data_IF_700148432246
#
_entry.id   IF_700148432246
#
_cell.length_a   1.000
_cell.length_b   1.000
_cell.length_c   1.000
_cell.angle_alpha   90.00
_cell.angle_beta   90.00
_cell.angle_gamma   90.00
#
_symmetry.space_group_name_H-M   'P 1'
#
loop_
_entity.id
_entity.type
_entity.pdbx_description
1 polymer ?
#
# COMPACT_ATOMS: atom_id res chain seq x y z
N UNK A 1 -7.40 21.93 -24.60
CA UNK A 1 -6.50 20.34 -24.20
C UNK A 1 -4.99 21.02 -24.14
N UNK A 2 -3.82 20.69 -23.82
CA UNK A 2 -2.33 21.38 -23.78
C UNK A 2 -1.84 20.41 -25.23
N UNK A 3 -2.31 19.09 -25.46
CA UNK A 3 -2.06 18.16 -26.65
C UNK A 3 -2.65 19.02 -27.79
N UNK A 4 -3.55 19.77 -27.40
CA UNK A 4 -4.79 19.57 -28.57
C UNK A 4 -4.13 21.07 -29.48
N UNK A 5 -3.87 21.98 -28.33
CA UNK A 5 -3.02 23.31 -28.73
C UNK A 5 -1.63 22.88 -29.31
N UNK A 6 -0.86 22.33 -28.89
CA UNK A 6 0.48 21.76 -29.27
C UNK A 6 -0.01 21.08 -30.50
N UNK A 7 -0.58 20.72 -30.75
CA UNK A 7 -1.29 19.75 -32.08
C UNK A 7 -1.23 21.00 -33.07
N UNK A 8 -1.76 21.94 -32.78
CA UNK A 8 -2.15 22.91 -33.77
C UNK A 8 -0.66 23.94 -34.13
N UNK A 9 0.66 23.46 -33.41
CA UNK A 9 1.91 24.34 -33.42
C UNK A 9 3.07 23.56 -34.29
N UNK A 10 2.42 22.10 -34.78
CA UNK A 10 2.99 21.53 -35.59
C UNK A 10 3.43 19.94 -34.93
N UNK A 11 4.20 18.86 -35.40
CA UNK A 11 4.25 17.84 -34.91
C UNK A 11 5.37 18.02 -33.79
N UNK A 12 6.21 18.59 -33.50
CA UNK A 12 7.51 19.03 -32.59
C UNK A 12 6.88 19.25 -31.23
N UNK A 13 5.73 20.18 -31.45
CA UNK A 13 5.28 20.86 -30.23
C UNK A 13 4.51 19.82 -29.76
N UNK A 14 3.85 18.73 -30.56
CA UNK A 14 2.69 18.00 -30.23
C UNK A 14 3.85 16.78 -29.58
N UNK A 15 4.89 16.27 -29.57
CA UNK A 15 6.00 14.97 -29.47
C UNK A 15 6.42 15.63 -28.20
N UNK A 16 7.08 17.24 -28.00
CA UNK A 16 6.97 17.45 -26.56
C UNK A 16 5.95 17.82 -25.75
N UNK A 17 4.76 17.79 -25.88
CA UNK A 17 3.72 18.10 -25.20
C UNK A 17 3.56 16.61 -24.60
N UNK A 18 3.72 15.18 -25.16
CA UNK A 18 3.22 14.20 -25.33
C UNK A 18 4.84 13.30 -24.25
N UNK A 19 5.83 14.00 -24.16
CA UNK A 19 6.98 13.21 -23.57
C UNK A 19 6.96 14.39 -22.26
N UNK A 20 6.19 15.52 -22.05
CA UNK A 20 6.00 16.18 -20.72
C UNK A 20 5.08 15.42 -20.14
N UNK A 21 3.83 14.86 -20.86
CA UNK A 21 2.89 14.24 -20.04
C UNK A 21 3.23 12.54 -19.56
N UNK A 22 4.28 12.38 -20.48
CA UNK A 22 4.95 11.05 -19.75
C UNK A 22 5.99 11.11 -19.01
N UNK A 23 6.64 12.13 -19.02
CA UNK A 23 7.37 12.63 -18.16
C UNK A 23 6.85 12.64 -16.33
N UNK A 24 5.24 13.29 -16.65
CA UNK A 24 4.47 13.79 -15.56
C UNK A 24 4.08 12.38 -14.76
N UNK A 25 3.52 11.54 -15.74
CA UNK A 25 3.37 9.94 -15.30
C UNK A 25 4.47 8.98 -14.49
N UNK A 26 5.81 9.34 -14.86
CA UNK A 26 6.46 8.97 -14.32
C UNK A 26 6.88 9.10 -12.78
N UNK A 27 6.92 10.97 -12.32
CA UNK A 27 6.90 11.41 -11.73
C UNK A 27 5.94 10.86 -10.10
N UNK A 28 4.90 11.13 -11.17
CA UNK A 28 3.88 10.37 -10.23
C UNK A 28 4.09 8.89 -9.65
N UNK A 29 4.55 8.05 -10.87
CA UNK A 29 5.02 6.52 -10.49
C UNK A 29 5.96 6.50 -9.23
N UNK A 30 6.92 7.75 -9.42
CA UNK A 30 7.91 7.79 -8.15
C UNK A 30 7.29 8.04 -7.27
N UNK A 31 6.88 9.39 -7.00
CA UNK A 31 5.78 9.69 -5.39
C UNK A 31 5.04 8.70 -5.04
N UNK A 32 4.44 7.38 -5.57
CA UNK A 32 3.87 6.58 -5.14
C UNK A 32 5.02 5.58 -4.46
N UNK A 33 5.92 5.11 -4.83
CA UNK A 33 7.34 4.38 -4.56
C UNK A 33 7.39 4.83 -3.58
N UNK A 34 7.90 6.42 -3.36
CA UNK A 34 8.07 6.74 -1.95
C UNK A 34 7.26 6.99 -0.99
N UNK A 35 6.32 6.72 -1.13
CA UNK A 35 5.18 6.35 -0.23
C UNK A 35 4.98 5.20 0.30
N UNK A 36 5.34 4.34 -0.56
CA UNK A 36 5.52 2.60 -0.68
C UNK A 36 6.73 2.17 0.32
N UNK A 37 7.95 2.95 0.02
CA UNK A 37 9.40 2.78 0.35
C UNK A 37 8.81 3.20 1.90
N UNK A 38 8.49 4.22 2.56
CA UNK A 38 8.14 5.10 3.32
C UNK A 38 7.17 4.09 4.49
N UNK A 39 6.08 3.35 4.21
CA UNK A 39 5.12 3.20 5.06
C UNK A 39 5.36 1.58 5.50
N UNK A 40 6.11 1.08 5.14
CA UNK A 40 6.85 -0.35 6.49
C UNK A 40 7.69 0.04 7.27
N UNK A 41 7.93 0.99 7.42
CA UNK A 41 8.94 1.56 8.76
C UNK A 41 7.83 2.40 9.40
N UNK A 42 7.04 2.97 8.77
CA UNK A 42 6.26 4.14 10.16
C UNK A 42 5.21 3.21 10.70
N UNK A 43 4.86 1.83 10.10
CA UNK A 43 3.67 1.00 11.09
C UNK A 43 4.46 0.11 12.08
N UNK A 44 5.26 -0.17 11.65
CA UNK A 44 6.51 -1.17 12.92
C UNK A 44 6.86 -0.21 13.96
N UNK A 45 7.21 1.11 13.06
CA UNK A 45 7.88 1.93 14.43
C UNK A 45 6.76 2.54 15.53
N UNK A 46 5.65 2.97 14.76
CA UNK A 46 4.45 3.62 15.88
C UNK A 46 4.12 2.05 16.99
N UNK A 47 4.09 0.54 16.52
CA UNK A 47 3.63 -0.43 17.32
C UNK A 47 4.71 -0.57 18.03
N UNK A 48 5.98 -0.42 18.05
CA UNK A 48 7.01 -0.77 18.96
C UNK A 48 7.05 0.34 19.61
N UNK A 49 6.92 2.04 19.25
CA UNK A 49 6.70 3.27 20.59
C UNK A 49 5.45 2.90 21.31
N UNK A 50 4.51 2.12 20.83
CA UNK A 50 3.45 2.11 21.69
C UNK A 50 3.98 0.74 23.09
N UNK A 51 4.58 -0.54 22.34
CA UNK A 51 4.72 -1.13 22.96
C UNK A 51 5.90 -0.75 24.04
N UNK A 52 6.68 0.00 24.01
CA UNK A 52 7.94 0.36 24.64
C UNK A 52 7.06 1.62 25.91
N UNK A 53 6.25 2.00 25.19
CA UNK A 53 5.62 3.00 26.63
C UNK A 53 4.89 1.92 27.15
N UNK A 54 4.74 1.23 27.29
CA UNK A 54 3.74 -0.05 28.03
C UNK A 54 4.49 -0.98 28.59
N UNK A 55 6.55 -1.04 28.78
CA UNK A 55 7.21 -1.69 29.41
C UNK A 55 7.18 -3.02 28.36
N UNK A 56 6.87 -3.35 27.58
CA UNK A 56 6.96 -4.52 26.43
C UNK A 56 8.04 -4.19 25.63
N UNK A 57 8.42 -5.45 24.87
CA UNK A 57 9.55 -5.23 23.44
C UNK A 57 8.70 -5.73 22.41
N UNK A 58 8.41 -5.47 21.34
CA UNK A 58 8.09 -6.60 19.99
C UNK A 58 8.75 -7.41 19.88
N UNK A 59 8.08 -8.69 20.01
CA UNK A 59 8.31 -9.99 19.05
C UNK A 59 7.71 -10.29 18.13
N UNK A 60 7.71 -10.73 16.95
CA UNK A 60 7.03 -11.17 15.91
C UNK A 60 6.71 -12.51 16.22
N UNK A 61 6.92 -13.49 17.19
CA UNK A 61 6.62 -14.64 17.29
C UNK A 61 5.72 -14.39 18.58
N UNK A 62 5.47 -13.75 19.46
CA UNK A 62 4.94 -14.07 20.75
C UNK A 62 3.35 -13.86 20.53
N UNK A 63 2.50 -13.33 19.65
CA UNK A 63 0.98 -12.99 19.41
C UNK A 63 0.47 -14.05 19.26
N UNK A 64 0.97 -14.84 18.79
CA UNK A 64 0.73 -16.46 17.42
C UNK A 64 0.89 -17.37 19.10
N UNK A 65 2.07 -17.21 19.37
CA UNK A 65 1.54 -18.02 21.02
C UNK A 65 0.97 -18.35 21.72
N UNK A 66 0.87 -16.74 22.26
CA UNK A 66 -0.31 -16.18 22.71
C UNK A 66 -1.73 -16.79 22.77
N UNK A 67 -2.17 -16.60 21.31
CA UNK A 67 -3.28 -17.09 21.09
C UNK A 67 -3.75 -18.74 20.62
N UNK A 68 -2.97 -19.26 20.41
CA UNK A 68 -2.81 -20.59 20.81
C UNK A 68 -3.04 -21.02 22.15
N UNK A 69 -1.66 -20.54 23.06
CA UNK A 69 -1.77 -21.00 24.90
C UNK A 69 -3.63 -20.57 24.95
N UNK A 70 -4.27 -19.26 24.58
CA UNK A 70 -5.36 -18.84 25.00
C UNK A 70 -6.64 -19.60 24.70
N UNK A 71 -6.26 -19.91 23.30
CA UNK A 71 -7.44 -20.97 22.56
C UNK A 71 -7.61 -22.49 22.86
N UNK A 72 -6.25 -23.01 23.94
CA UNK A 72 -6.06 -24.36 23.91
C UNK A 72 -6.17 -24.08 25.67
N UNK A 73 -6.95 -22.90 26.17
CA UNK A 73 -6.84 -22.58 27.34
C UNK A 73 -5.81 -23.61 28.92
N UNK A 74 -4.68 -22.85 28.29
CA UNK A 74 -3.33 -22.71 28.78
C UNK A 74 -2.41 -24.80 28.21
N UNK A 75 -3.22 -25.48 27.64
CA UNK A 75 -2.17 -26.71 26.98
C UNK A 75 -2.08 -25.98 25.81
N UNK A 76 -0.45 -26.63 25.89
CA UNK A 76 0.40 -27.11 24.77
C UNK A 76 1.56 -27.98 24.86
N UNK A 77 2.00 -28.20 23.87
CA UNK A 77 3.00 -28.55 23.63
C UNK A 77 4.33 -28.44 24.71
N UNK A 78 5.25 -29.22 25.14
CA UNK A 78 6.13 -28.57 26.47
C UNK A 78 7.35 -27.69 25.70
N UNK A 79 7.53 -27.84 24.46
CA UNK A 79 8.46 -27.01 23.70
C UNK A 79 7.58 -25.47 23.39
N UNK A 80 6.84 -26.03 22.98
CA UNK A 80 5.75 -24.51 22.70
C UNK A 80 5.55 -23.73 24.22
N UNK A 81 5.45 -24.63 24.90
CA UNK A 81 4.95 -23.28 26.13
C UNK A 81 6.60 -23.14 26.94
N UNK A 82 7.58 -23.78 26.59
CA UNK A 82 9.04 -23.56 27.27
C UNK A 82 9.47 -22.24 26.36
N UNK A 83 9.46 -22.20 25.05
CA UNK A 83 9.48 -21.20 24.27
C UNK A 83 8.36 -19.97 24.60
N UNK A 84 7.37 -19.71 24.77
CA UNK A 84 6.27 -18.60 24.99
C UNK A 84 6.86 -18.16 26.57
N UNK A 85 7.48 -19.16 27.59
CA UNK A 85 7.84 -18.53 28.56
C UNK A 85 9.08 -17.81 28.66
N UNK A 86 10.05 -18.06 27.91
CA UNK A 86 11.06 -17.50 27.35
C UNK A 86 11.01 -16.20 26.41
N UNK A 87 10.38 -16.15 25.58
CA UNK A 87 10.24 -15.03 25.09
C UNK A 87 9.28 -14.10 25.53
N UNK A 88 8.30 -14.35 26.23
CA UNK A 88 7.17 -13.59 27.57
C UNK A 88 8.22 -13.00 28.40
N UNK A 89 9.21 -13.31 28.82
CA UNK A 89 10.26 -13.15 30.12
C UNK A 89 11.05 -12.01 29.17
N UNK A 90 11.70 -11.99 27.81
CA UNK A 90 12.37 -11.38 27.11
C UNK A 90 11.67 -9.65 26.93
N UNK A 91 10.46 -10.21 26.65
CA UNK A 91 9.62 -8.98 26.15
C UNK A 91 9.36 -7.86 27.50
N UNK A 92 9.64 -8.18 28.55
CA UNK A 92 9.13 -7.68 30.33
C UNK A 92 7.83 -8.21 30.25
N UNK A 93 7.36 -9.26 29.89
CA UNK A 93 6.22 -9.99 30.42
C UNK A 93 6.39 -10.34 31.72
N UNK A 94 5.17 -10.67 32.50
CA UNK A 94 5.28 -11.86 33.40
C UNK A 94 4.86 -13.00 33.44
N UNK A 95 5.66 -13.90 33.67
CA UNK A 95 5.81 -15.31 33.34
C UNK A 95 5.19 -16.33 34.70
N UNK A 96 4.87 -15.34 35.88
CA UNK A 96 3.97 -16.25 36.61
C UNK A 96 2.69 -16.35 36.50
N UNK A 97 1.95 -15.42 35.59
CA UNK A 97 0.34 -15.52 35.20
C UNK A 97 0.54 -15.14 33.76
N UNK A 98 0.90 -16.18 33.25
CA UNK A 98 0.61 -16.18 31.44
C UNK A 98 -0.67 -15.99 30.75
N UNK A 99 -1.42 -15.94 31.53
CA UNK A 99 -2.96 -16.19 30.66
C UNK A 99 -3.40 -14.35 30.68
N UNK A 100 -2.83 -14.18 32.16
CA UNK A 100 -3.39 -12.59 31.94
C UNK A 100 -2.41 -11.44 31.18
N UNK A 101 -1.29 -12.14 31.25
CA UNK A 101 -0.44 -11.35 30.93
C UNK A 101 0.21 -11.55 29.33
N UNK A 102 -0.58 -12.46 28.51
CA UNK A 102 -0.91 -12.99 27.24
C UNK A 102 -2.23 -12.19 26.42
N UNK A 103 -3.19 -11.95 27.50
CA UNK A 103 -4.11 -10.83 26.90
C UNK A 103 -3.62 -9.59 27.01
N UNK A 104 -2.79 -9.47 28.04
CA UNK A 104 -2.44 -7.73 27.99
C UNK A 104 -1.12 -7.55 26.64
N UNK A 105 -0.51 -8.51 26.88
CA UNK A 105 0.10 -8.23 25.41
C UNK A 105 -0.36 -8.26 24.19
N UNK A 106 -1.61 -8.81 23.85
CA UNK A 106 -2.58 -9.40 22.67
C UNK A 106 -3.09 -7.74 22.34
N UNK A 107 -3.23 -7.16 23.82
CA UNK A 107 -4.63 -6.26 23.78
C UNK A 107 -3.31 -4.97 23.10
N UNK A 108 -2.20 -4.36 23.81
CA UNK A 108 -1.20 -3.54 23.58
C UNK A 108 -0.71 -3.93 22.36
N UNK A 109 -0.70 -4.87 21.58
CA UNK A 109 -0.16 -5.47 20.34
C UNK A 109 -0.86 -4.52 19.44
N UNK A 110 -2.38 -5.27 19.38
CA UNK A 110 -3.66 -4.52 18.40
C UNK A 110 -3.66 -2.96 18.96
N UNK A 111 -3.58 -2.46 20.03
CA UNK A 111 -4.21 -0.96 19.95
C UNK A 111 -2.82 -0.47 19.33
N UNK A 112 -1.18 -0.78 19.26
CA UNK A 112 0.14 -0.22 18.69
C UNK A 112 -0.71 -0.28 16.68
N UNK A 113 -1.24 -1.80 16.71
CA UNK A 113 -1.44 -1.50 14.99
C UNK A 113 -2.65 -0.41 15.15
N UNK A 114 -3.45 -0.15 15.69
CA UNK A 114 -4.24 0.79 15.47
C UNK A 114 -4.08 2.31 15.20
N UNK A 115 -2.40 2.45 16.22
CA UNK A 115 -2.02 3.94 15.91
C UNK A 115 -1.18 3.63 14.74
N UNK A 116 -0.76 2.58 13.61
CA UNK A 116 -0.49 2.94 12.78
C UNK A 116 -1.76 3.05 11.43
N UNK A 117 -2.61 2.56 11.88
CA UNK A 117 -4.07 2.99 10.70
C UNK A 117 -4.60 4.55 11.27
N UNK A 118 -4.17 5.10 12.58
CA UNK A 118 -4.05 6.67 12.55
C UNK A 118 -3.42 7.57 11.60
N UNK A 119 -2.01 7.16 11.68
CA UNK A 119 -0.97 7.81 10.71
C UNK A 119 -1.22 7.59 9.33
N UNK A 120 -2.14 6.69 9.04
CA UNK A 120 -2.73 6.33 7.67
C UNK A 120 -3.47 7.22 7.35
N UNK A 121 -4.53 7.48 8.20
CA UNK A 121 -6.12 8.47 8.26
C UNK A 121 -5.22 10.11 8.21
N UNK A 122 -3.87 10.36 9.03
CA UNK A 122 -3.71 11.52 9.08
C UNK A 122 -3.36 12.08 7.70
N UNK A 123 -2.11 11.18 7.20
CA UNK A 123 -1.89 10.92 5.50
C UNK A 123 -2.70 11.39 4.49
N UNK A 124 -3.98 10.72 4.90
CA UNK A 124 -4.86 11.10 3.85
C UNK A 124 -5.61 12.56 4.21
N UNK A 125 -6.25 12.56 5.65
CA UNK A 125 -6.52 14.03 6.00
C UNK A 125 -5.39 15.17 5.32
N UNK A 126 -4.40 15.06 5.39
CA UNK A 126 -2.90 15.93 4.67
C UNK A 126 -3.38 16.23 3.18
N UNK A 127 -3.60 14.75 3.09
CA UNK A 127 -3.31 14.67 1.10
C UNK A 127 -5.18 15.42 0.86
N UNK A 128 -5.67 14.99 1.33
CA UNK A 128 -7.67 15.82 1.14
C UNK A 128 -7.49 17.50 1.63
N UNK A 129 -6.90 17.74 2.29
CA UNK A 129 -6.46 19.44 2.59
C UNK A 129 -5.68 19.92 1.24
N UNK A 130 -4.50 19.25 0.91
CA UNK A 130 -3.82 19.73 -0.15
C UNK A 130 -4.75 19.98 -1.56
N UNK A 131 -5.41 18.53 -1.77
CA UNK A 131 -6.27 18.46 -2.79
C UNK A 131 -6.96 19.90 -2.58
N UNK A 132 -7.95 20.36 -2.11
CA UNK A 132 -9.01 21.30 -1.39
C UNK A 132 -8.50 22.45 -1.63
N UNK A 133 -7.47 22.67 -2.07
CA UNK A 133 -6.40 23.92 -1.69
C UNK A 133 -6.07 24.31 -3.43
N UNK A 134 -5.58 22.90 -4.06
CA UNK A 134 -5.11 22.64 -5.18
C UNK A 134 -5.83 22.65 -5.89
N UNK A 135 -7.45 22.69 -5.70
CA UNK A 135 -8.61 22.50 -6.81
C UNK A 135 -8.79 23.22 -7.97
N UNK A 136 -8.52 23.97 -7.80
CA UNK A 136 -8.54 25.15 -8.65
C UNK A 136 -7.83 25.27 -9.82
N UNK A 137 -6.56 24.56 -9.73
CA UNK A 137 -5.56 24.39 -10.16
C UNK A 137 -5.89 23.44 -11.67
N UNK A 138 -6.47 22.62 -11.10
CA UNK A 138 -6.93 21.25 -11.87
C UNK A 138 -7.62 21.68 -13.41
N UNK A 139 -7.63 21.16 -14.34
CA UNK A 139 -8.32 21.60 -15.20
C UNK A 139 -9.73 20.83 -15.13
N UNK A 140 -10.81 21.71 -15.58
CA UNK A 140 -12.09 21.15 -15.17
C UNK A 140 -12.26 20.43 -16.61
N UNK A 141 -12.90 18.97 -16.50
CA UNK A 141 -12.64 18.12 -17.92
C UNK A 141 -14.38 18.50 -18.42
N UNK A 142 -15.28 18.56 -17.52
CA UNK A 142 -16.40 18.76 -17.50
C UNK A 142 -17.18 20.31 -18.36
N UNK A 143 -16.10 21.36 -18.61
CA UNK A 143 -15.89 22.47 -19.04
C UNK A 143 -15.28 22.21 -20.75
N UNK A 144 -14.52 21.24 -21.06
CA UNK A 144 -14.04 20.85 -22.27
C UNK A 144 -15.56 20.30 -23.15
N UNK A 145 -16.20 19.30 -22.48
CA UNK A 145 -17.27 18.59 -22.94
C UNK A 145 -18.09 19.53 -23.67
N UNK A 146 -18.16 20.55 -22.78
CA UNK A 146 -19.63 21.92 -23.94
C UNK A 146 -19.36 22.08 -25.31
N UNK A 147 -17.86 21.75 -25.83
CA UNK A 147 -17.74 22.29 -27.06
C UNK A 147 -18.07 21.17 -27.73
N UNK A 148 -18.82 21.71 -28.74
CA UNK A 148 -19.13 21.38 -30.02
C UNK A 148 -19.89 19.91 -30.46
N UNK A 149 -21.32 20.10 -30.20
CA UNK A 149 -21.86 18.95 -31.14
C UNK A 149 -21.29 18.65 -32.75
N UNK A 150 -20.25 18.37 -33.04
CA UNK A 150 -19.95 18.20 -34.43
C UNK A 150 -20.69 17.49 -34.81
N UNK A 151 -21.82 18.15 -35.76
CA UNK A 151 -22.47 17.56 -36.78
C UNK A 151 -21.98 16.54 -37.45
N UNK A 152 -21.92 15.16 -36.87
CA UNK A 152 -21.30 13.63 -37.35
C UNK A 152 -22.15 13.48 -38.50
N UNK A 153 -22.29 12.86 -39.85
CA UNK A 153 -22.93 12.62 -40.59
C UNK A 153 -22.91 11.08 -40.23
N UNK A 154 -23.93 10.34 -40.49
CA UNK A 154 -24.45 9.02 -40.23
C UNK A 154 -23.42 8.02 -40.52
N UNK A 155 -22.85 7.90 -41.36
CA UNK A 155 -21.13 7.20 -42.12
C UNK A 155 -20.12 7.99 -40.81
N UNK A 156 -19.90 8.69 -40.48
CA UNK A 156 -19.09 9.18 -39.41
C UNK A 156 -18.98 8.51 -38.08
N UNK A 157 -20.53 8.51 -37.87
CA UNK A 157 -21.36 8.41 -36.49
C UNK A 157 -20.82 6.86 -36.21
N UNK A 158 -20.97 5.81 -37.34
CA UNK A 158 -21.09 4.63 -37.80
C UNK A 158 -19.30 3.99 -37.37
N UNK A 159 -18.78 5.06 -38.24
CA UNK A 159 -17.03 4.70 -38.06
C UNK A 159 -16.63 4.96 -36.82
N UNK A 160 -16.97 6.13 -36.00
CA UNK A 160 -16.36 6.21 -34.58
C UNK A 160 -17.14 5.16 -33.58
N UNK A 161 -18.87 4.86 -33.95
CA UNK A 161 -18.73 3.79 -32.74
C UNK A 161 -18.25 2.24 -33.17
N UNK A 162 -17.76 2.25 -34.20
CA UNK A 162 -16.99 0.41 -34.22
C UNK A 162 -15.85 1.03 -34.09
N UNK A 163 -15.22 2.30 -34.00
CA UNK A 163 -13.89 2.84 -33.71
C UNK A 163 -13.74 2.44 -31.74
N UNK A 164 -14.92 3.24 -31.16
CA UNK A 164 -14.94 3.13 -29.74
C UNK A 164 -15.21 1.49 -29.63
N UNK A 165 -15.59 0.64 -29.98
CA UNK A 165 -16.02 -0.96 -29.91
C UNK A 165 -14.87 -1.11 -29.74
N UNK A 166 -13.66 -1.82 -30.98
CA UNK A 166 -12.76 -1.82 -30.74
C UNK A 166 -11.64 -1.51 -29.55
N UNK A 167 -11.58 -0.15 -29.60
CA UNK A 167 -10.94 0.41 -28.46
C UNK A 167 -11.49 -0.16 -26.85
N UNK A 168 -12.59 -0.16 -26.50
CA UNK A 168 -13.24 -0.73 -25.52
C UNK A 168 -13.26 -2.24 -25.37
N UNK A 169 -12.98 -3.39 -26.63
CA UNK A 169 -12.64 -4.86 -26.45
C UNK A 169 -11.33 -4.51 -26.10
N UNK A 170 -10.34 -3.93 -26.90
CA UNK A 170 -8.56 -3.96 -26.31
C UNK A 170 -8.89 -3.25 -24.89
N UNK A 171 -9.22 -2.40 -24.02
CA UNK A 171 -9.54 -2.04 -22.66
C UNK A 171 -9.89 -3.40 -22.07
N UNK A 172 -10.85 -4.14 -22.32
CA UNK A 172 -11.35 -5.04 -21.29
C UNK A 172 -10.33 -6.11 -21.48
N UNK A 173 -9.59 -6.39 -22.85
CA UNK A 173 -8.86 -7.52 -22.83
C UNK A 173 -7.34 -7.02 -22.21
N UNK A 174 -7.17 -5.57 -21.89
CA UNK A 174 -6.18 -5.35 -21.04
C UNK A 174 -6.42 -5.76 -19.59
N UNK A 175 -7.75 -5.48 -19.12
CA UNK A 175 -8.20 -5.15 -17.35
C UNK A 175 -8.14 -6.79 -17.30
N UNK A 176 -8.36 -7.67 -18.47
CA UNK A 176 -8.32 -9.06 -17.86
C UNK A 176 -7.20 -9.74 -17.27
N UNK A 177 -5.82 -9.14 -18.49
CA UNK A 177 -4.43 -9.72 -18.13
C UNK A 177 -3.99 -8.62 -16.67
N UNK A 178 -4.77 -7.40 -16.65
CA UNK A 178 -4.24 -6.70 -15.12
C UNK A 178 -4.94 -7.40 -14.07
N UNK A 179 -6.11 -7.88 -14.14
CA UNK A 179 -6.24 -8.74 -12.65
C UNK A 179 -5.57 -9.59 -12.15
N UNK A 180 -4.68 -10.79 -13.09
CA UNK A 180 -3.82 -11.76 -13.00
C UNK A 180 -2.45 -10.83 -12.40
N UNK A 181 -2.46 -9.87 -13.06
CA UNK A 181 -1.00 -9.15 -12.44
C UNK A 181 -1.08 -8.59 -11.48
N UNK A 182 -2.29 -7.65 -10.62
CA UNK A 182 -2.66 -7.21 -9.30
C UNK A 182 -2.79 -8.53 -8.70
N UNK A 183 -3.00 -9.30 -9.03
CA UNK A 183 -3.60 -10.50 -8.03
C UNK A 183 -1.74 -11.09 -7.88
N UNK A 184 -1.24 -11.17 -8.77
CA UNK A 184 0.33 -11.48 -8.38
C UNK A 184 1.02 -10.44 -7.40
N UNK A 185 0.80 -9.49 -7.83
CA UNK A 185 1.73 -8.07 -6.84
C UNK A 185 1.15 -7.78 -5.92
N UNK A 186 -0.15 -8.18 -5.10
CA UNK A 186 -0.46 -8.36 -3.90
C UNK A 186 -0.30 -9.60 -2.74
N UNK A 187 0.27 -10.76 -3.78
CA UNK A 187 0.90 -11.72 -3.07
C UNK A 187 2.60 -11.20 -2.34
N UNK A 188 2.66 -10.19 -3.04
CA UNK A 188 4.23 -9.55 -2.39
C UNK A 188 3.67 -8.99 -0.40
N UNK A 189 2.65 -8.41 -0.29
CA UNK A 189 2.52 -7.86 0.69
C UNK A 189 2.29 -8.71 2.09
N UNK A 190 1.67 -10.15 1.46
CA UNK A 190 1.01 -11.16 2.10
C UNK A 190 2.18 -12.15 2.24
N UNK A 191 2.26 -12.75 1.19
CA UNK A 191 3.16 -13.82 0.78
C UNK A 191 4.60 -13.53 1.50
N UNK A 192 4.88 -12.81 1.28
CA UNK A 192 6.63 -12.26 1.51
C UNK A 192 6.58 -12.21 3.35
N UNK A 193 5.59 -11.37 3.64
CA UNK A 193 5.82 -10.98 4.87
C UNK A 193 5.52 -12.23 5.89
N UNK A 194 4.62 -13.35 5.56
CA UNK A 194 4.65 -14.68 6.23
C UNK A 194 5.71 -15.56 5.85
N UNK A 195 6.62 -15.14 5.04
CA UNK A 195 7.70 -15.79 4.56
C UNK A 195 8.68 -15.90 5.69
N UNK A 196 8.98 -13.84 5.32
CA UNK A 196 9.66 -13.59 6.66
C UNK A 196 9.37 -13.94 7.78
N UNK A 197 8.42 -14.24 8.20
CA UNK A 197 7.99 -14.55 9.81
C UNK A 197 8.31 -16.29 9.90
N UNK A 198 8.22 -16.64 9.10
CA UNK A 198 8.18 -18.22 9.39
C UNK A 198 9.74 -18.29 9.06
N UNK A 199 10.63 -17.98 7.95
CA UNK A 199 11.57 -18.74 7.51
C UNK A 199 12.81 -17.61 7.94
N UNK A 200 12.99 -16.56 8.03
CA UNK A 200 13.83 -15.64 8.13
C UNK A 200 14.04 -15.37 9.76
N UNK A 201 15.28 -14.82 10.02
CA UNK A 201 15.56 -14.41 11.35
C UNK A 201 14.81 -12.69 11.91
N UNK A 202 13.47 -12.54 12.31
CA UNK A 202 13.29 -11.48 12.52
C UNK A 202 13.38 -10.85 13.65
N UNK A 203 14.48 -11.62 14.40
CA UNK A 203 14.50 -10.59 15.38
C UNK A 203 15.17 -9.34 15.85
N UNK A 204 15.68 -8.94 14.54
CA UNK A 204 16.03 -7.65 14.50
C UNK A 204 15.11 -6.67 13.52
N UNK A 205 14.99 -7.16 12.41
CA UNK A 205 13.82 -6.45 11.77
C UNK A 205 12.28 -7.02 11.33
N UNK A 206 11.54 -6.18 11.69
CA UNK A 206 9.91 -6.37 11.71
C UNK A 206 9.66 -6.97 10.07
N UNK A 207 8.96 -8.31 10.24
CA UNK A 207 8.73 -8.93 8.48
C UNK A 207 7.91 -7.94 7.64
N UNK A 208 7.11 -6.64 7.86
CA UNK A 208 6.58 -6.00 7.42
C UNK A 208 7.77 -4.77 6.85
N UNK A 209 9.11 -4.43 6.79
CA UNK A 209 10.05 -4.18 6.68
C UNK A 209 10.47 -4.41 4.85
N UNK A 210 10.54 -5.55 4.80
CA UNK A 210 10.74 -6.77 3.84
C UNK A 210 9.88 -6.29 2.11
N UNK A 211 8.75 -5.77 2.57
CA UNK A 211 8.31 -4.79 1.37
C UNK A 211 8.88 -3.94 0.81
N UNK A 212 9.56 -3.04 1.81
CA UNK A 212 10.00 -1.69 1.03
C UNK A 212 11.26 -2.14 0.20
N UNK A 213 11.90 -3.27 0.07
CA UNK A 213 13.04 -4.13 -1.10
C UNK A 213 12.28 -3.29 -2.47
N UNK A 214 11.25 -3.48 -2.98
CA UNK A 214 10.90 -3.43 -4.02
C UNK A 214 10.70 -1.92 -4.59
N UNK A 215 9.99 -0.75 -3.77
CA UNK A 215 10.03 0.67 -3.55
C UNK A 215 11.17 0.76 -3.87
N UNK A 216 12.37 0.52 -3.29
CA UNK A 216 13.68 0.75 -2.93
C UNK A 216 14.34 0.54 -4.65
N UNK A 217 14.09 -0.57 -5.47
CA UNK A 217 14.98 -0.82 -6.29
C UNK A 217 14.14 0.13 -7.76
N UNK A 218 12.52 0.30 -7.38
CA UNK A 218 12.38 0.99 -8.52
C UNK A 218 12.51 2.54 -8.30
N UNK A 219 12.71 3.15 -7.24
CA UNK A 219 13.31 4.67 -7.40
C UNK A 219 14.51 4.74 -7.12
N UNK A 220 15.50 3.67 -7.33
CA UNK A 220 16.57 3.74 -7.99
C UNK A 220 17.46 3.31 -9.29
N UNK A 221 16.16 2.66 -10.11
CA UNK A 221 16.40 1.94 -11.25
C UNK A 221 15.65 2.80 -12.27
N UNK A 222 14.52 3.84 -11.78
CA UNK A 222 14.16 4.80 -13.21
C UNK A 222 14.49 5.96 -12.50
#
# INVERSE_FOLDING_TARGET
>A
DFETEAAKKGPEALKAAKDKRDSGFQIFYVFINVGGLIAPFVAPLLREWWLNTNGLVYNAQLPALCHEFLANSGAMATEAMNNLNVLMAQVGGNVSDLVNECQRYLQIFNEGIHYSFIASVAAMVISLVIFFFSQKRFPNPAKKEAVKSVDYTPEEKAAAAKEIKQRMFALFAVLGIVIFFWFSFHQNGTSLSLFARDFVDSSAIAPEIWQAVNPFFVITLT
#
